data_IF_281913394502
#
_entry.id   IF_281913394502
#
_cell.length_a   1.000
_cell.length_b   1.000
_cell.length_c   1.000
_cell.angle_alpha   90.00
_cell.angle_beta   90.00
_cell.angle_gamma   90.00
#
_symmetry.space_group_name_H-M   'P 1'
#
loop_
_entity.id
_entity.type
_entity.pdbx_description
1 polymer ?
#
# COMPACT_ATOMS: atom_id res chain seq x y z
N UNK A 1 4.70 13.07 16.87
CA UNK A 1 4.40 12.93 15.65
C UNK A 1 3.52 14.18 15.29
N UNK A 2 4.03 14.61 14.11
CA UNK A 2 2.70 15.87 13.62
C UNK A 2 2.48 15.17 12.50
N UNK A 3 1.28 15.67 11.91
CA UNK A 3 0.16 14.89 10.71
C UNK A 3 1.36 14.61 9.64
N UNK A 4 2.32 15.45 9.14
CA UNK A 4 3.41 15.90 8.05
C UNK A 4 4.10 14.26 8.09
N UNK A 5 5.16 13.93 9.11
CA UNK A 5 5.63 12.86 9.36
C UNK A 5 4.94 11.57 9.49
N UNK A 6 3.29 11.65 9.83
CA UNK A 6 2.50 10.57 9.72
C UNK A 6 2.08 10.27 8.82
N UNK A 7 2.25 11.06 7.90
CA UNK A 7 1.76 11.21 6.36
C UNK A 7 2.19 10.72 5.35
N UNK A 8 3.95 11.06 5.87
CA UNK A 8 4.76 10.54 4.98
C UNK A 8 5.21 8.85 5.45
N UNK A 9 5.62 8.62 6.68
CA UNK A 9 5.41 7.32 6.71
C UNK A 9 4.46 6.21 6.14
N UNK A 10 3.15 6.82 6.24
CA UNK A 10 2.16 5.94 5.73
C UNK A 10 2.42 5.84 3.80
N UNK A 11 2.55 6.74 3.65
CA UNK A 11 3.08 7.29 2.22
C UNK A 11 4.29 5.99 1.49
N UNK A 12 5.09 6.22 2.40
CA UNK A 12 6.20 5.21 2.10
C UNK A 12 5.56 3.57 2.30
N UNK A 13 5.14 3.27 3.09
CA UNK A 13 4.50 2.20 3.70
C UNK A 13 3.44 1.39 2.30
N UNK A 14 2.59 2.42 2.11
CA UNK A 14 1.76 2.36 0.99
C UNK A 14 2.25 1.47 -0.44
N UNK A 15 3.07 2.71 -0.72
CA UNK A 15 4.53 3.23 -1.95
C UNK A 15 4.64 1.45 -1.74
N UNK A 16 5.67 0.60 -0.85
CA UNK A 16 6.37 0.41 -0.59
C UNK A 16 5.56 -1.52 -0.51
N UNK A 17 4.26 -1.61 -0.10
CA UNK A 17 3.06 -2.60 -0.42
C UNK A 17 1.98 -2.96 -1.69
N UNK A 18 2.16 -1.76 -2.21
CA UNK A 18 1.54 -1.30 -3.26
C UNK A 18 2.23 -1.67 -4.25
N UNK A 19 3.42 -1.87 -4.43
CA UNK A 19 4.77 -2.30 -5.56
C UNK A 19 5.09 -3.57 -5.30
N UNK A 20 5.40 -3.89 -4.26
CA UNK A 20 5.30 -5.74 -3.83
C UNK A 20 3.95 -6.33 -4.30
N UNK A 21 3.24 -5.95 -4.24
CA UNK A 21 1.29 -6.50 -4.79
C UNK A 21 1.49 -6.04 -6.12
N UNK A 22 1.74 -5.46 -6.91
CA UNK A 22 1.97 -5.23 -7.93
C UNK A 22 2.97 -6.27 -8.72
N UNK A 23 3.82 -6.68 -7.39
CA UNK A 23 4.81 -7.55 -8.19
C UNK A 23 4.55 -9.30 -8.12
N UNK A 24 3.34 -9.58 -7.18
CA UNK A 24 3.11 -10.51 -6.88
C UNK A 24 3.16 -11.72 -8.47
N UNK A 25 2.74 -12.85 -8.30
CA UNK A 25 2.34 -13.52 -9.57
C UNK A 25 0.83 -13.91 -9.62
N UNK A 26 0.74 -14.01 -10.90
CA UNK A 26 -1.01 -13.79 -11.43
C UNK A 26 -1.99 -15.19 -10.27
N UNK A 27 -3.38 -14.86 -10.32
CA UNK A 27 -4.44 -15.70 -10.10
C UNK A 27 -4.09 -17.12 -9.72
N UNK A 28 -3.61 -17.44 -11.47
CA UNK A 28 -3.52 -19.10 -11.69
C UNK A 28 -1.55 -19.02 -10.40
N UNK A 29 -0.95 -18.47 -10.53
CA UNK A 29 0.41 -18.51 -9.73
C UNK A 29 0.19 -18.56 -8.37
N UNK A 30 -1.01 -18.05 -8.12
CA UNK A 30 -1.59 -17.83 -6.40
C UNK A 30 -1.87 -19.03 -5.98
N UNK A 31 -2.58 -19.63 -6.71
CA UNK A 31 -3.20 -20.71 -6.27
C UNK A 31 -2.09 -22.25 -5.58
N UNK A 32 -0.61 -21.68 -6.10
CA UNK A 32 0.57 -22.69 -5.77
C UNK A 32 0.62 -22.02 -3.76
N UNK A 33 1.58 -22.63 -3.46
CA UNK A 33 1.52 -22.60 -1.49
C UNK A 33 1.55 -21.18 -1.12
N UNK A 34 2.84 -20.57 -2.10
CA UNK A 34 3.50 -19.18 -1.50
C UNK A 34 2.89 -18.33 -2.43
N UNK A 35 2.68 -18.47 -3.32
CA UNK A 35 2.06 -17.05 -4.76
C UNK A 35 0.59 -16.80 -3.44
N UNK A 36 -0.11 -17.47 -3.52
CA UNK A 36 -1.57 -17.46 -2.49
C UNK A 36 -1.18 -16.74 -1.40
N UNK A 37 -0.24 -16.76 -0.59
CA UNK A 37 0.03 -16.47 0.83
C UNK A 37 0.20 -14.94 0.48
N UNK A 38 1.73 -14.92 -0.18
CA UNK A 38 1.99 -13.41 -0.35
C UNK A 38 1.16 -12.12 -1.11
N UNK A 39 0.20 -12.87 -2.15
CA UNK A 39 -1.04 -11.93 -2.54
C UNK A 39 -1.90 -11.29 -1.40
N UNK A 40 -2.29 -12.00 -0.90
CA UNK A 40 -2.97 -12.16 0.40
C UNK A 40 -2.57 -10.81 1.63
N UNK A 41 -1.28 -11.51 1.69
CA UNK A 41 -0.28 -10.64 2.99
C UNK A 41 -0.43 -9.33 2.32
N UNK A 42 -0.03 -8.92 1.13
CA UNK A 42 0.30 -7.27 0.12
C UNK A 42 -0.69 -7.01 -0.07
N UNK A 43 -2.26 -7.73 -0.02
CA UNK A 43 -3.64 -6.88 -0.09
C UNK A 43 -3.71 -6.36 0.78
N UNK A 44 -3.88 -7.40 1.85
CA UNK A 44 -4.41 -6.78 3.66
C UNK A 44 -3.41 -5.85 3.57
N UNK A 45 -2.41 -5.66 3.18
CA UNK A 45 -1.57 -4.72 4.02
C UNK A 45 -1.81 -3.55 3.08
N UNK A 46 -2.13 -3.70 1.90
CA UNK A 46 -2.81 -2.48 1.49
C UNK A 46 -3.70 -1.72 1.61
N UNK A 47 -4.76 -2.56 1.80
CA UNK A 47 -6.06 -2.44 2.54
C UNK A 47 -6.09 -1.96 3.71
N UNK A 48 -5.41 -2.29 4.77
CA UNK A 48 -4.87 -1.88 6.29
C UNK A 48 -4.65 -0.49 6.24
N UNK A 49 -3.93 -0.20 5.09
CA UNK A 49 -3.11 1.73 5.16
C UNK A 49 -4.14 1.95 4.93
N UNK A 50 -5.22 1.81 3.97
CA UNK A 50 -5.97 2.78 3.36
C UNK A 50 -6.72 2.98 4.58
N UNK A 51 -7.42 1.67 5.29
CA UNK A 51 -8.25 2.07 6.31
C UNK A 51 -7.79 3.08 7.03
N UNK A 52 -6.16 2.67 7.71
CA UNK A 52 -5.78 4.11 8.42
C UNK A 52 -5.83 5.26 8.07
N UNK A 53 -5.48 5.25 6.57
CA UNK A 53 -5.42 6.86 5.92
C UNK A 53 -6.94 7.53 5.91
N UNK A 54 -7.75 6.51 5.80
CA UNK A 54 -9.24 7.35 6.09
C UNK A 54 -9.42 7.41 7.65
N UNK A 55 -9.12 6.91 8.39
CA UNK A 55 -9.24 7.41 9.92
C UNK A 55 -8.58 8.73 10.36
N UNK A 56 -7.43 8.86 9.43
CA UNK A 56 -6.95 9.69 10.08
C UNK A 56 -6.60 11.03 8.65
N UNK A 57 -7.64 10.79 7.87
CA UNK A 57 -8.30 12.20 6.96
C UNK A 57 -6.77 12.18 6.50
N UNK A 58 -6.44 11.34 5.96
CA UNK A 58 -4.97 11.47 5.07
C UNK A 58 -5.39 10.89 3.81
N UNK A 59 -5.47 11.84 2.29
CA UNK A 59 -5.47 11.49 1.31
C UNK A 59 -4.15 11.12 0.54
N UNK A 60 -4.00 9.43 0.88
CA UNK A 60 -2.55 9.16 0.06
C UNK A 60 -2.15 9.92 -1.16
N UNK A 61 -3.34 9.71 -1.84
CA UNK A 61 -3.05 10.12 -4.01
C UNK A 61 -2.94 11.89 -3.91
N UNK A 62 -3.81 12.41 -3.41
CA UNK A 62 -3.48 14.22 -2.95
C UNK A 62 -1.85 14.00 -2.69
N UNK A 63 -1.05 13.76 -1.60
CA UNK A 63 0.04 13.65 -1.25
C UNK A 63 1.28 13.33 -2.26
N UNK A 64 0.72 11.88 -3.19
CA UNK A 64 1.26 11.61 -4.10
C UNK A 64 1.44 12.39 -5.17
N UNK A 65 0.45 13.18 -5.63
CA UNK A 65 0.48 14.78 -7.03
C UNK A 65 1.20 15.35 -6.18
N UNK A 66 1.15 16.10 -5.13
CA UNK A 66 1.85 16.97 -4.76
C UNK A 66 3.70 16.71 -4.22
N UNK A 67 4.12 15.87 -4.44
CA UNK A 67 5.65 15.68 -4.41
C UNK A 67 5.84 14.79 -5.64
N UNK A 68 5.04 14.63 -6.51
CA UNK A 68 4.89 14.23 -7.71
C UNK A 68 5.49 12.93 -8.33
N UNK A 69 4.81 12.20 -7.17
CA UNK A 69 4.95 10.87 -7.24
C UNK A 69 3.83 9.80 -8.37
N UNK A 70 4.41 9.50 -9.39
CA UNK A 70 3.76 8.25 -10.36
C UNK A 70 3.94 7.18 -9.76
N UNK A 71 2.38 6.70 -9.76
CA UNK A 71 2.04 5.36 -9.48
C UNK A 71 2.48 4.23 -10.77
#
# INVERSE_FOLDING_TARGET
MNKEEVQDILFNLYKRYTKRYKQCPSMKDNLTKHGGWNVGYYNGSVSMIELICDKLDIDIDSYAKEIGYKW
#
